data_IF_677567925650
#
_entry.id   IF_677567925650
#
_cell.length_a   1.000
_cell.length_b   1.000
_cell.length_c   1.000
_cell.angle_alpha   90.00
_cell.angle_beta   90.00
_cell.angle_gamma   90.00
#
_symmetry.space_group_name_H-M   'P 1'
#
loop_
_entity.id
_entity.type
_entity.pdbx_description
1 polymer ?
#
# COMPACT_ATOMS: atom_id res chain seq x y z
N UNK A 1 -5.35 -11.59 11.37
CA UNK A 1 -5.87 -10.49 11.66
C UNK A 1 -5.90 -9.33 12.33
N UNK A 2 -6.12 -8.29 12.38
CA UNK A 2 -6.34 -7.33 13.05
C UNK A 2 -7.06 -6.67 14.04
N UNK A 3 -7.16 -6.49 14.95
CA UNK A 3 -7.54 -6.08 16.31
C UNK A 3 -7.38 -4.47 16.63
N UNK A 4 -8.25 -3.38 16.59
CA UNK A 4 -7.58 -1.93 17.00
C UNK A 4 -8.36 -1.96 18.54
N UNK A 5 -7.92 -1.14 19.38
CA UNK A 5 -8.38 -0.49 20.66
C UNK A 5 -8.26 0.86 20.61
N UNK A 6 -9.16 1.72 21.19
CA UNK A 6 -9.18 3.02 20.71
C UNK A 6 -9.13 3.53 22.41
N UNK A 7 -8.46 4.41 22.92
CA UNK A 7 -8.25 4.95 24.33
C UNK A 7 -8.04 6.26 24.53
N UNK A 8 -8.28 6.83 25.55
CA UNK A 8 -8.21 8.43 25.52
C UNK A 8 -6.88 8.52 26.32
N UNK A 9 -6.61 7.68 26.79
CA UNK A 9 -5.21 8.12 27.82
C UNK A 9 -3.93 6.82 27.23
N UNK A 10 -2.79 7.61 26.92
CA UNK A 10 -1.44 6.53 25.98
C UNK A 10 -1.22 6.11 27.51
N UNK A 11 -2.00 5.69 28.60
CA UNK A 11 -1.23 4.50 29.62
C UNK A 11 -2.35 3.86 29.72
N UNK A 12 -3.50 3.88 29.32
CA UNK A 12 -4.55 2.88 29.22
C UNK A 12 -4.29 0.94 28.90
N UNK A 13 -3.92 0.28 29.87
CA UNK A 13 -3.67 -0.69 29.85
C UNK A 13 -4.31 -1.66 28.60
N UNK A 14 -3.88 -2.15 27.37
CA UNK A 14 -5.05 -3.32 26.82
C UNK A 14 -4.24 -4.58 26.79
N UNK A 15 -5.10 -5.44 27.27
CA UNK A 15 -4.99 -7.00 27.64
C UNK A 15 -5.70 -7.66 26.89
N UNK A 16 -4.99 -8.86 26.31
CA UNK A 16 -6.08 -9.95 25.60
C UNK A 16 -5.72 -11.30 25.91
N UNK A 17 -6.62 -12.10 26.40
CA UNK A 17 -6.62 -13.34 26.68
C UNK A 17 -6.83 -14.39 25.72
N UNK A 18 -5.66 -15.08 25.49
CA UNK A 18 -6.82 -16.19 24.44
C UNK A 18 -6.55 -17.61 25.39
N UNK A 19 -7.41 -18.75 25.12
CA UNK A 19 -7.47 -20.33 25.57
C UNK A 19 -6.27 -20.67 24.83
N UNK A 20 -5.53 -21.06 25.51
CA UNK A 20 -4.10 -21.72 24.97
C UNK A 20 -2.96 -21.01 23.86
N UNK A 21 -2.09 -21.63 24.04
CA UNK A 21 -0.74 -21.16 22.66
C UNK A 21 -1.62 -20.86 20.99
N UNK A 22 -3.02 -20.86 21.19
CA UNK A 22 -3.54 -20.71 19.83
C UNK A 22 -3.59 -19.19 18.99
N UNK A 23 -3.20 -18.54 19.35
CA UNK A 23 -2.48 -17.44 19.05
C UNK A 23 -1.16 -16.58 19.53
N UNK A 24 -0.75 -15.77 18.09
CA UNK A 24 0.48 -15.10 18.44
C UNK A 24 0.59 -13.87 18.09
N UNK A 25 1.20 -12.86 18.84
CA UNK A 25 0.79 -11.21 18.21
C UNK A 25 2.17 -11.28 17.09
N UNK A 26 1.96 -10.68 15.84
CA UNK A 26 2.67 -10.39 14.75
C UNK A 26 3.50 -9.53 15.19
N UNK A 27 2.53 -8.59 15.23
CA UNK A 27 2.96 -6.76 15.58
C UNK A 27 2.06 -5.96 15.85
N UNK A 28 2.83 -5.00 16.80
CA UNK A 28 1.69 -4.28 17.21
C UNK A 28 2.05 -2.51 17.23
N UNK A 29 1.36 -1.65 16.92
CA UNK A 29 1.59 -0.01 16.70
C UNK A 29 0.37 0.37 17.72
N UNK A 30 0.73 1.75 18.02
CA UNK A 30 0.21 3.12 18.81
C UNK A 30 -0.05 4.13 17.69
N UNK A 31 -0.98 4.75 17.33
CA UNK A 31 -1.28 5.41 16.23
C UNK A 31 -1.71 6.12 16.93
N UNK A 32 -1.86 8.14 17.24
CA UNK A 32 -2.44 8.97 17.43
C UNK A 32 -3.38 9.82 16.55
N UNK A 33 -4.49 9.96 17.07
CA UNK A 33 -5.19 11.22 16.78
C UNK A 33 -5.31 12.45 16.85
N UNK A 34 -5.06 13.60 16.41
CA UNK A 34 -4.76 14.89 16.90
C UNK A 34 -6.04 15.51 16.09
N UNK A 35 -6.39 16.76 17.05
CA UNK A 35 -7.44 18.06 16.64
C UNK A 35 -6.72 18.96 17.56
N UNK A 36 -6.24 19.63 16.99
CA UNK A 36 -6.23 21.73 17.50
C UNK A 36 -4.51 21.16 18.16
N UNK A 37 -3.65 20.70 17.13
CA UNK A 37 -2.55 20.30 18.24
C UNK A 37 -2.27 19.57 19.13
N UNK A 38 -3.80 18.84 19.31
CA UNK A 38 -4.09 17.84 21.03
C UNK A 38 -4.16 16.59 20.47
N UNK A 39 -3.37 15.41 21.03
CA UNK A 39 -3.72 14.20 21.12
C UNK A 39 -5.02 13.62 21.77
N UNK A 40 -6.12 13.03 21.06
CA UNK A 40 -7.56 13.08 21.81
C UNK A 40 -7.64 11.58 22.00
N UNK A 41 -7.30 10.72 21.19
CA UNK A 41 -7.46 9.01 20.71
C UNK A 41 -5.95 8.45 20.29
N UNK A 42 -5.76 7.76 21.08
CA UNK A 42 -4.79 6.56 20.63
C UNK A 42 -5.61 5.29 20.47
N UNK A 43 -4.92 4.73 19.07
CA UNK A 43 -5.45 3.68 18.22
C UNK A 43 -4.29 2.76 18.23
N UNK A 44 -4.65 1.86 19.10
CA UNK A 44 -3.61 0.50 19.42
C UNK A 44 -4.33 -0.76 18.25
N UNK A 45 -3.18 -0.55 17.36
CA UNK A 45 -3.46 -1.73 16.22
C UNK A 45 -2.82 -2.81 16.28
N UNK A 46 -3.33 -4.08 16.47
CA UNK A 46 -2.44 -5.55 16.83
C UNK A 46 -2.83 -6.19 16.21
N UNK A 47 -2.07 -7.17 15.46
CA UNK A 47 -1.90 -8.01 14.27
C UNK A 47 -1.74 -9.28 15.00
N UNK A 48 -2.17 -10.03 14.37
CA UNK A 48 -3.03 -11.68 15.19
C UNK A 48 -2.27 -12.64 14.31
N UNK A 49 -1.49 -14.11 14.53
CA UNK A 49 -1.91 -14.81 14.05
C UNK A 49 -2.61 -15.93 14.34
N UNK A 50 -3.80 -16.74 14.61
CA UNK A 50 -4.38 -17.78 15.15
C UNK A 50 -4.04 -19.18 14.46
N UNK A 51 -3.80 -19.73 15.62
CA UNK A 51 -3.67 -21.67 14.78
C UNK A 51 -5.30 -21.94 14.62
N UNK A 52 -5.68 -23.20 14.00
CA UNK A 52 -6.81 -24.01 13.74
C UNK A 52 -7.65 -24.33 15.28
N UNK A 53 -7.05 -24.45 16.30
CA UNK A 53 -7.95 -24.72 17.32
C UNK A 53 -8.47 -23.61 17.92
N UNK A 54 -7.86 -22.19 17.96
CA UNK A 54 -8.15 -21.11 18.84
C UNK A 54 -10.12 -21.23 18.69
N UNK A 55 -10.21 -20.73 19.99
CA UNK A 55 -11.39 -21.28 20.57
C UNK A 55 -11.92 -19.61 21.17
N UNK A 56 -11.24 -19.42 21.89
CA UNK A 56 -11.91 -18.14 22.46
C UNK A 56 -10.68 -17.04 22.80
N UNK A 57 -11.25 -15.35 22.41
CA UNK A 57 -10.00 -14.48 23.18
C UNK A 57 -11.32 -13.31 23.55
N UNK A 58 -10.32 -12.82 24.60
CA UNK A 58 -11.09 -11.86 25.78
C UNK A 58 -10.37 -10.92 25.63
N UNK A 59 -10.82 -9.41 25.46
CA UNK A 59 -10.22 -8.20 25.18
C UNK A 59 -10.44 -7.38 26.45
N UNK A 60 -9.59 -6.54 27.41
CA UNK A 60 -9.51 -5.52 28.26
C UNK A 60 -9.08 -4.19 27.72
N UNK A 61 -9.33 -3.72 28.29
CA UNK A 61 -9.02 -2.51 28.63
C UNK A 61 -9.11 -1.39 30.08
N UNK A 62 -7.99 -1.59 31.32
CA UNK A 62 -7.81 -1.27 32.07
C UNK A 62 -9.05 -2.42 33.02
N UNK A 63 -8.43 -3.17 32.79
CA UNK A 63 -9.23 -4.67 33.36
C UNK A 63 -10.61 -4.68 33.34
N UNK A 64 -11.52 -3.99 32.79
CA UNK A 64 -12.66 -4.47 32.08
C UNK A 64 -12.81 -4.76 30.95
N UNK A 65 -13.50 -6.09 31.22
CA UNK A 65 -13.56 -6.99 29.72
C UNK A 65 -14.70 -5.81 29.05
N UNK A 66 -13.81 -6.12 27.36
CA UNK A 66 -14.27 -5.19 26.40
C UNK A 66 -14.90 -6.35 24.88
N UNK A 67 -16.17 -5.62 24.21
CA UNK A 67 -16.98 -6.57 23.54
C UNK A 67 -15.97 -6.46 21.87
N UNK A 68 -16.22 -7.54 21.29
CA UNK A 68 -15.47 -7.28 19.96
C UNK A 68 -16.71 -7.01 19.17
N UNK A 69 -16.56 -5.79 18.24
CA UNK A 69 -17.25 -4.81 17.01
C UNK A 69 -16.86 -5.78 15.67
N UNK A 70 -17.61 -6.01 14.36
CA UNK A 70 -17.56 -6.52 13.49
C UNK A 70 -18.47 -5.81 12.64
N UNK A 71 -17.91 -5.51 11.72
CA UNK A 71 -19.36 -5.00 10.74
C UNK A 71 -20.18 -3.97 11.29
N UNK A 72 -20.19 -3.30 12.36
CA UNK A 72 -20.96 -2.43 13.28
C UNK A 72 -21.57 -3.34 14.31
N UNK A 73 -21.57 -4.86 14.49
CA UNK A 73 -22.51 -5.57 15.27
C UNK A 73 -21.71 -5.73 16.16
N UNK A 74 -21.43 -6.22 17.54
CA UNK A 74 -21.24 -6.91 18.23
C UNK A 74 -21.50 -8.63 17.85
N UNK A 75 -20.60 -9.00 18.40
CA UNK A 75 -19.71 -10.30 18.04
C UNK A 75 -18.86 -11.14 18.56
N UNK A 76 -19.13 -12.40 18.60
CA UNK A 76 -18.09 -13.44 19.24
C UNK A 76 -16.74 -13.68 18.10
N UNK A 77 -15.54 -13.91 18.86
CA UNK A 77 -14.59 -13.89 18.41
C UNK A 77 -15.04 -15.37 17.31
N UNK A 78 -15.37 -16.54 17.54
CA UNK A 78 -15.85 -17.23 16.91
C UNK A 78 -16.58 -17.19 15.36
N UNK A 79 -17.73 -16.32 15.26
CA UNK A 79 -18.31 -15.47 14.57
C UNK A 79 -17.14 -14.78 13.34
N UNK A 80 -16.27 -14.17 13.64
CA UNK A 80 -15.37 -13.23 13.30
C UNK A 80 -14.46 -14.48 12.41
N UNK A 81 -13.97 -15.78 12.87
CA UNK A 81 -12.84 -16.43 12.63
C UNK A 81 -13.78 -17.63 11.34
N UNK A 82 -14.73 -17.71 12.02
CA UNK A 82 -15.60 -18.24 10.80
C UNK A 82 -15.69 -17.82 9.77
N UNK A 83 -16.12 -16.39 9.42
CA UNK A 83 -16.21 -15.64 7.68
C UNK A 83 -14.40 -15.60 7.59
N UNK A 84 -13.73 -15.87 8.28
CA UNK A 84 -12.64 -15.63 7.68
C UNK A 84 -11.61 -16.90 6.93
N UNK A 85 -12.41 -17.84 7.65
CA UNK A 85 -11.88 -19.29 6.99
C UNK A 85 -13.06 -19.66 5.68
N UNK A 86 -13.86 -19.08 5.87
CA UNK A 86 -15.07 -18.55 4.36
C UNK A 86 -14.41 -18.13 3.22
N UNK A 87 -13.59 -16.69 3.56
CA UNK A 87 -13.11 -16.29 2.59
C UNK A 87 -11.77 -17.15 2.38
N UNK A 88 -11.41 -17.53 2.90
CA UNK A 88 -9.62 -18.15 2.44
C UNK A 88 -9.97 -19.02 1.87
N UNK A 89 -11.15 -19.92 2.05
CA UNK A 89 -11.83 -21.03 0.84
C UNK A 89 -11.92 -20.94 -0.36
N UNK A 90 -12.80 -19.63 -0.40
CA UNK A 90 -12.84 -18.65 -2.01
C UNK A 90 -11.52 -18.18 -3.04
N UNK A 91 -10.57 -18.19 -2.06
CA UNK A 91 -9.30 -17.51 -3.15
C UNK A 91 -8.91 -18.42 -3.32
N UNK A 92 -8.41 -19.63 -2.84
CA UNK A 92 -7.58 -21.00 -3.57
C UNK A 92 -7.71 -21.86 -4.28
N UNK A 93 -9.20 -21.37 -4.74
CA UNK A 93 -9.32 -22.34 -5.95
C UNK A 93 -9.12 -21.62 -7.59
N UNK A 94 -8.28 -20.23 -8.08
CA UNK A 94 -7.76 -19.80 -8.94
C UNK A 94 -6.21 -19.51 -9.24
N UNK A 95 -5.84 -20.04 -10.37
CA UNK A 95 -4.82 -19.14 -10.59
C UNK A 95 -4.54 -17.70 -10.39
N UNK A 96 -3.54 -17.45 -9.58
CA UNK A 96 -3.70 -15.80 -9.43
C UNK A 96 -2.87 -14.96 -10.40
N UNK A 97 -4.18 -13.84 -10.91
CA UNK A 97 -3.66 -13.00 -11.41
C UNK A 97 -3.23 -11.85 -10.70
N UNK A 98 -1.97 -11.41 -11.32
CA UNK A 98 -1.49 -10.51 -10.91
C UNK A 98 -1.74 -9.11 -12.05
N UNK A 99 -1.71 -7.95 -11.92
CA UNK A 99 -1.81 -6.59 -12.39
C UNK A 99 -0.58 -5.86 -11.99
N UNK A 100 0.68 -5.20 -12.77
CA UNK A 100 1.24 -4.03 -12.43
C UNK A 100 0.83 -3.10 -13.29
N UNK A 101 0.97 -2.07 -12.70
CA UNK A 101 1.40 -0.82 -13.01
C UNK A 101 2.65 0.09 -12.74
N UNK A 102 2.82 1.12 -13.72
CA UNK A 102 3.53 2.39 -13.13
C UNK A 102 2.35 3.39 -12.96
N UNK A 103 2.91 4.64 -14.32
CA UNK A 103 1.83 5.22 -14.47
C UNK A 103 0.52 4.83 -15.93
N UNK A 104 -0.23 5.26 -16.17
CA UNK A 104 -1.57 4.50 -17.26
C UNK A 104 -0.11 5.12 -18.76
N UNK A 105 0.23 5.75 -18.39
CA UNK A 105 1.04 6.58 -19.75
C UNK A 105 1.86 6.69 -20.25
N UNK A 106 2.81 5.81 -18.91
CA UNK A 106 4.42 6.01 -18.80
C UNK A 106 4.41 5.01 -17.70
N UNK A 107 5.65 3.69 -18.23
CA UNK A 107 6.81 2.70 -17.17
C UNK A 107 7.32 3.39 -16.91
N UNK A 108 8.72 2.63 -16.90
CA UNK A 108 10.29 3.01 -16.55
C UNK A 108 10.28 3.01 -14.85
N UNK A 109 9.33 2.79 -14.04
CA UNK A 109 9.10 2.64 -12.73
C UNK A 109 9.20 1.51 -11.76
N UNK A 110 9.22 1.26 -10.88
CA UNK A 110 9.33 -0.06 -9.82
C UNK A 110 8.38 -0.96 -10.27
N UNK A 111 7.00 -1.06 -10.80
CA UNK A 111 6.42 -1.96 -11.59
C UNK A 111 6.89 -2.38 -12.65
N UNK A 112 7.41 -1.67 -12.89
CA UNK A 112 8.16 -2.23 -14.30
C UNK A 112 9.06 -3.27 -14.35
N UNK A 113 10.16 -2.38 -13.09
CA UNK A 113 10.97 -3.58 -13.18
C UNK A 113 11.51 -5.39 -12.24
N UNK A 114 9.99 -4.87 -11.46
CA UNK A 114 9.40 -6.08 -10.82
C UNK A 114 8.67 -7.04 -11.43
N UNK A 115 8.00 -6.19 -12.47
CA UNK A 115 7.26 -7.52 -13.36
C UNK A 115 8.52 -7.78 -14.60
N UNK A 116 9.68 -7.49 -14.83
CA UNK A 116 10.33 -8.05 -15.56
C UNK A 116 11.30 -9.19 -14.75
N UNK A 117 10.82 -8.87 -13.43
CA UNK A 117 11.85 -9.97 -12.40
C UNK A 117 11.05 -10.85 -12.57
N UNK A 118 9.83 -10.87 -12.25
CA UNK A 118 8.78 -12.13 -12.38
C UNK A 118 8.22 -12.47 -13.51
N UNK A 119 8.51 -12.04 -14.79
CA UNK A 119 8.43 -12.77 -16.39
C UNK A 119 9.61 -13.72 -16.10
N UNK A 120 10.99 -13.45 -15.79
CA UNK A 120 12.10 -14.16 -15.68
C UNK A 120 12.52 -15.07 -14.89
N UNK A 121 12.06 -14.84 -13.69
CA UNK A 121 12.23 -15.37 -12.37
C UNK A 121 10.87 -16.41 -12.01
N UNK A 122 9.59 -16.38 -12.07
CA UNK A 122 8.61 -16.71 -11.89
C UNK A 122 7.39 -17.15 -13.45
N UNK A 123 7.80 -18.32 -14.12
CA UNK A 123 7.32 -18.45 -15.56
C UNK A 123 6.22 -18.52 -15.27
N UNK A 124 5.65 -19.64 -14.49
CA UNK A 124 4.03 -20.09 -14.22
C UNK A 124 3.08 -18.84 -13.33
N UNK A 125 3.88 -17.33 -13.08
CA UNK A 125 2.97 -16.46 -12.42
C UNK A 125 2.11 -16.13 -13.67
N UNK A 126 1.11 -15.94 -13.69
CA UNK A 126 0.08 -14.80 -14.41
C UNK A 126 -0.11 -14.11 -14.17
N UNK A 127 0.75 -12.95 -15.00
CA UNK A 127 0.58 -11.88 -14.84
C UNK A 127 0.34 -10.61 -16.16
N UNK A 128 0.12 -9.55 -15.49
CA UNK A 128 -0.66 -8.15 -17.34
C UNK A 128 0.44 -6.81 -16.44
N UNK A 129 0.69 -6.64 -17.39
CA UNK A 129 1.00 -4.81 -17.26
C UNK A 129 0.06 -4.05 -18.20
N UNK A 130 -0.41 -2.89 -17.29
CA UNK A 130 -1.16 -2.06 -17.84
C UNK A 130 -0.42 -0.97 -17.85
N UNK A 131 -0.95 -0.45 -19.36
CA UNK A 131 -0.05 0.54 -19.79
C UNK A 131 -1.27 1.24 -21.36
N UNK A 132 -1.14 2.35 -21.83
CA UNK A 132 -2.22 3.04 -22.53
C UNK A 132 -0.82 2.71 -24.04
N UNK A 133 -1.94 2.24 -25.05
CA UNK A 133 -1.08 2.06 -26.29
C UNK A 133 -0.74 2.91 -27.26
N UNK A 134 -1.03 4.08 -26.62
CA UNK A 134 -0.35 5.41 -26.87
C UNK A 134 0.79 5.70 -26.24
N UNK A 135 1.46 5.19 -25.38
CA UNK A 135 2.15 5.29 -24.65
C UNK A 135 3.87 4.98 -25.11
N UNK A 136 4.91 5.96 -25.34
CA UNK A 136 6.15 5.76 -25.93
C UNK A 136 6.70 4.46 -25.60
N UNK A 137 6.61 3.90 -24.27
CA UNK A 137 6.82 2.80 -23.97
C UNK A 137 6.02 1.35 -24.38
N UNK A 138 4.93 1.53 -25.05
CA UNK A 138 4.47 0.24 -25.35
C UNK A 138 4.74 -0.46 -26.77
N UNK A 139 5.81 0.20 -27.52
CA UNK A 139 6.40 -0.62 -28.53
C UNK A 139 7.42 -0.78 -27.51
N UNK A 140 8.50 -0.46 -26.86
CA UNK A 140 9.28 -1.12 -26.54
C UNK A 140 9.05 -2.67 -25.48
N UNK A 141 8.07 -2.09 -24.45
CA UNK A 141 7.61 -3.36 -23.64
C UNK A 141 7.04 -4.46 -24.43
N UNK A 142 6.13 -3.76 -25.52
CA UNK A 142 6.07 -5.60 -26.19
C UNK A 142 7.08 -6.29 -26.79
N UNK A 143 8.22 -5.78 -27.56
CA UNK A 143 9.10 -6.26 -27.93
C UNK A 143 10.08 -6.79 -26.76
N UNK A 144 9.94 -6.53 -25.71
CA UNK A 144 10.64 -7.68 -24.62
C UNK A 144 9.27 -8.31 -23.89
N UNK A 145 8.36 -8.66 -24.60
CA UNK A 145 7.63 -10.11 -24.50
C UNK A 145 6.57 -9.33 -23.32
N UNK A 146 6.05 -8.17 -22.38
CA UNK A 146 5.41 -8.24 -21.79
C UNK A 146 3.73 -8.17 -22.49
N UNK A 147 2.82 -8.64 -21.20
CA UNK A 147 1.95 -9.24 -21.76
C UNK A 147 0.77 -7.26 -21.32
N UNK A 148 0.78 -6.74 -22.60
CA UNK A 148 0.46 -5.25 -22.00
C UNK A 148 -1.54 -5.50 -21.62
N UNK A 149 -2.05 -4.08 -21.66
CA UNK A 149 -3.36 -4.10 -21.28
C UNK A 149 -3.77 -2.95 -21.37
N UNK A 150 -4.83 -2.09 -22.42
CA UNK A 150 -4.60 -0.51 -22.49
C UNK A 150 -5.71 -0.52 -21.15
N UNK A 151 -5.83 0.32 -20.33
CA UNK A 151 -6.73 0.68 -18.97
C UNK A 151 -7.98 1.36 -19.79
N UNK A 152 -8.15 2.19 -20.97
CA UNK A 152 -9.61 2.27 -21.65
C UNK A 152 -10.16 1.25 -22.04
N UNK A 153 -9.66 -0.26 -22.14
CA UNK A 153 -10.46 -0.78 -22.88
C UNK A 153 -10.74 -1.68 -21.89
N UNK A 154 -12.46 -2.38 -22.66
CA UNK A 154 -13.38 -3.93 -21.47
C UNK A 154 -12.04 -4.92 -21.31
N UNK A 155 -11.54 -4.97 -21.80
CA UNK A 155 -10.40 -6.21 -21.47
C UNK A 155 -9.49 -5.93 -19.91
N UNK A 156 -9.22 -4.73 -19.91
CA UNK A 156 -8.40 -4.08 -18.30
C UNK A 156 -9.42 -4.20 -17.49
N UNK A 157 -11.22 -3.94 -17.38
CA UNK A 157 -12.47 -4.10 -16.67
C UNK A 157 -12.67 -5.54 -16.07
N UNK A 158 -12.31 -6.27 -17.13
CA UNK A 158 -12.24 -8.03 -16.91
C UNK A 158 -11.03 -8.65 -15.97
N UNK A 159 -9.96 -7.84 -16.71
CA UNK A 159 -8.60 -8.27 -15.89
C UNK A 159 -8.65 -8.20 -14.21
N UNK A 160 -9.21 -6.70 -13.73
CA UNK A 160 -8.86 -5.86 -12.74
C UNK A 160 -10.14 -6.62 -12.20
N UNK A 161 -11.68 -7.16 -12.20
CA UNK A 161 -12.43 -8.18 -11.89
C UNK A 161 -11.77 -9.64 -11.21
N UNK A 162 -11.10 -9.87 -12.34
CA UNK A 162 -10.38 -11.14 -11.99
C UNK A 162 -8.76 -11.27 -11.55
N UNK A 163 -8.53 -10.34 -10.94
CA UNK A 163 -7.17 -10.07 -10.58
C UNK A 163 -7.35 -10.40 -8.67
N UNK A 164 -6.50 -10.88 -8.13
CA UNK A 164 -6.20 -10.96 -7.15
C UNK A 164 -5.06 -9.86 -6.43
N UNK A 165 -4.31 -9.43 -7.43
CA UNK A 165 -3.48 -9.08 -6.99
C UNK A 165 -3.13 -7.77 -7.44
N UNK A 166 -3.35 -6.38 -7.30
CA UNK A 166 -2.78 -4.78 -8.19
C UNK A 166 -1.24 -4.59 -7.61
N UNK A 167 -0.78 -4.57 -7.74
CA UNK A 167 0.96 -3.87 -7.77
C UNK A 167 0.68 -2.96 -8.97
N UNK A 168 1.24 -1.65 -7.79
CA UNK A 168 2.05 -0.32 -8.37
C UNK A 168 2.88 0.76 -7.74
N UNK A 169 3.58 1.29 -8.55
CA UNK A 169 4.27 2.23 -7.96
C UNK A 169 3.60 3.71 -7.65
N UNK A 170 2.47 4.24 -8.65
CA UNK A 170 1.35 4.65 -7.98
C UNK A 170 0.30 4.56 -6.88
N UNK A 171 -0.57 5.17 -6.08
CA UNK A 171 -2.27 4.95 -6.07
C UNK A 171 -2.77 5.95 -6.90
N UNK A 172 -2.94 5.45 -7.74
CA UNK A 172 -3.37 6.41 -8.87
C UNK A 172 -4.85 5.92 -8.85
N UNK A 173 -5.91 6.87 -9.48
CA UNK A 173 -7.44 6.34 -8.92
C UNK A 173 -7.77 5.32 -10.46
N UNK A 174 -7.22 5.46 -11.48
CA UNK A 174 -7.80 4.55 -12.37
C UNK A 174 -7.74 2.98 -12.14
N UNK A 175 -7.34 2.07 -11.12
CA UNK A 175 -7.67 1.12 -10.76
C UNK A 175 -8.88 1.15 -10.21
N UNK A 176 -8.72 2.01 -9.63
CA UNK A 176 -10.39 2.06 -8.54
C UNK A 176 -11.17 2.76 -9.51
N UNK A 177 -11.25 3.78 -10.50
CA UNK A 177 -12.23 4.11 -11.03
C UNK A 177 -12.49 3.18 -12.22
N UNK A 178 -11.99 2.18 -12.68
CA UNK A 178 -12.24 1.14 -13.62
C UNK A 178 -13.32 0.15 -12.78
N UNK A 179 -13.49 -0.59 -11.65
CA UNK A 179 -14.93 -0.86 -10.65
C UNK A 179 -15.38 -0.73 -9.61
N UNK A 180 -15.02 0.48 -9.47
CA UNK A 180 -15.27 1.26 -7.79
C UNK A 180 -14.66 0.42 -6.45
N UNK A 181 -15.10 1.17 -5.44
CA UNK A 181 -14.12 0.87 -4.44
C UNK A 181 -14.23 0.26 -3.68
N UNK A 182 -15.61 -0.83 -3.98
CA UNK A 182 -16.42 -1.97 -3.16
C UNK A 182 -15.62 -3.01 -3.89
N UNK A 183 -14.84 -3.21 -5.06
CA UNK A 183 -14.43 -4.24 -6.13
C UNK A 183 -13.06 -4.50 -5.43
N UNK A 184 -12.61 -3.34 -5.16
CA UNK A 184 -10.77 -3.51 -5.05
C UNK A 184 -10.61 -3.57 -3.13
N UNK A 185 -11.79 -3.80 -2.23
CA UNK A 185 -11.85 -4.43 -0.83
C UNK A 185 -11.68 -6.01 -0.81
N UNK A 186 -11.85 -6.17 -1.95
CA UNK A 186 -11.57 -7.66 -2.38
C UNK A 186 -10.24 -8.38 -2.93
N UNK A 187 -9.64 -7.38 -3.35
CA UNK A 187 -8.18 -7.54 -3.92
C UNK A 187 -6.89 -7.06 -2.92
N UNK A 188 -5.89 -8.14 -2.90
CA UNK A 188 -4.37 -7.06 -2.30
C UNK A 188 -4.02 -5.96 -3.56
N UNK A 189 -3.90 -4.73 -2.81
CA UNK A 189 -2.85 -4.08 -3.39
C UNK A 189 -1.96 -3.68 -2.80
N UNK A 190 -0.65 -4.10 -3.20
CA UNK A 190 0.70 -3.77 -3.16
C UNK A 190 1.58 -1.81 -4.06
N UNK A 191 1.67 -1.63 -2.93
CA UNK A 191 2.27 -0.18 -3.15
C UNK A 191 3.30 -0.31 -3.11
N UNK A 192 4.58 -0.53 -4.53
CA UNK A 192 5.67 -0.09 -4.43
C UNK A 192 6.50 1.10 -4.69
N UNK A 193 5.62 2.03 -4.34
CA UNK A 193 6.48 3.68 -4.52
C UNK A 193 7.33 3.76 -5.79
N UNK A 194 7.18 5.39 -5.81
CA UNK A 194 8.23 6.04 -7.31
C UNK A 194 9.13 6.67 -6.19
N UNK A 195 9.15 6.86 -4.96
CA UNK A 195 9.99 7.76 -4.62
C UNK A 195 10.31 7.49 -2.71
N UNK A 196 11.31 8.13 -2.46
CA UNK A 196 11.20 8.17 -1.12
C UNK A 196 10.68 9.12 -0.01
N UNK A 197 9.68 9.08 0.83
CA UNK A 197 8.97 10.17 1.58
C UNK A 197 9.47 10.55 2.19
N UNK A 198 9.71 11.86 2.39
CA UNK A 198 10.26 12.81 3.94
C UNK A 198 8.87 13.59 4.31
N UNK A 199 7.75 13.80 3.54
CA UNK A 199 7.20 14.65 3.97
C UNK A 199 6.10 13.52 4.77
N UNK A 200 4.90 14.10 5.74
CA UNK A 200 4.13 13.28 5.98
C UNK A 200 2.77 13.21 5.52
N UNK A 201 2.49 12.13 4.66
CA UNK A 201 1.72 11.42 3.64
C UNK A 201 0.51 10.63 4.17
N UNK A 202 0.09 10.83 5.72
CA UNK A 202 -0.85 9.98 5.96
C UNK A 202 -1.99 10.37 6.36
N UNK A 203 -2.48 11.36 6.00
CA UNK A 203 -3.75 11.95 5.76
C UNK A 203 -4.29 11.67 4.24
N UNK A 204 -3.36 11.26 3.49
CA UNK A 204 -3.37 10.86 2.21
C UNK A 204 -3.25 9.37 2.11
N UNK A 205 -2.54 8.91 2.36
CA UNK A 205 -2.17 7.45 2.60
C UNK A 205 -2.99 6.45 3.64
N UNK A 206 -3.90 7.16 4.72
CA UNK A 206 -4.71 6.64 5.03
C UNK A 206 -5.98 6.19 4.63
N UNK A 207 -6.44 6.69 3.83
CA UNK A 207 -7.87 6.79 3.28
C UNK A 207 -7.56 5.93 2.39
N UNK A 208 -6.49 4.96 1.91
CA UNK A 208 -6.10 3.91 0.81
C UNK A 208 -6.19 2.63 1.85
N UNK A 209 -6.68 1.66 0.88
CA UNK A 209 -6.43 0.00 0.93
C UNK A 209 -5.13 -0.35 0.68
N UNK A 210 -4.16 -0.41 1.46
CA UNK A 210 -2.40 -1.10 1.31
C UNK A 210 -2.68 -2.41 1.89
N UNK A 211 -2.08 -3.31 1.18
CA UNK A 211 -2.04 -4.62 2.02
C UNK A 211 -0.39 -4.70 1.94
N UNK A 212 0.23 -4.40 1.86
CA UNK A 212 1.64 -4.10 1.11
C UNK A 212 2.18 -2.78 1.01
N UNK A 213 2.59 -2.62 1.42
CA UNK A 213 3.80 -0.94 1.27
C UNK A 213 5.21 -1.21 1.51
N UNK A 214 5.90 -1.03 0.02
CA UNK A 214 7.43 -1.19 0.42
C UNK A 214 7.98 0.35 -0.02
N UNK A 215 8.96 0.23 1.44
CA UNK A 215 10.06 1.20 1.45
C UNK A 215 11.47 1.26 0.82
N UNK A 216 11.98 2.49 0.45
CA UNK A 216 13.06 2.24 0.18
C UNK A 216 14.36 2.65 1.44
N UNK A 217 14.49 3.28 2.50
CA UNK A 217 15.01 3.43 3.26
C UNK A 217 14.81 3.18 4.90
N UNK A 218 15.63 2.90 5.35
CA UNK A 218 14.92 2.56 7.24
C UNK A 218 13.89 3.91 7.48
N UNK A 219 15.12 4.78 7.67
CA UNK A 219 14.25 6.41 7.85
C UNK A 219 12.71 6.40 7.66
N UNK A 220 12.54 6.24 6.25
CA UNK A 220 11.02 6.40 5.58
C UNK A 220 9.76 4.93 6.22
N UNK A 221 11.30 3.73 6.27
CA UNK A 221 9.99 2.68 7.60
C UNK A 221 9.98 3.11 8.80
N UNK A 222 10.95 3.64 9.92
CA UNK A 222 10.69 3.92 10.82
C UNK A 222 9.84 5.42 11.15
N UNK A 223 9.64 5.89 9.98
CA UNK A 223 8.77 7.04 10.07
C UNK A 223 7.37 7.03 10.04
N UNK A 224 6.86 5.36 9.17
CA UNK A 224 5.75 5.18 8.45
C UNK A 224 5.17 3.99 9.79
N UNK A 225 6.11 3.25 9.78
CA UNK A 225 5.66 2.43 11.14
C UNK A 225 5.97 2.63 12.50
N UNK A 226 6.77 3.30 13.05
CA UNK A 226 7.07 3.93 14.53
C UNK A 226 5.67 3.98 15.22
N UNK A 227 5.55 4.06 16.16
CA UNK A 227 4.67 4.30 17.15
C UNK A 227 4.24 6.13 17.62
N UNK A 228 3.01 6.66 17.96
CA UNK A 228 2.79 7.95 18.11
C UNK A 228 2.82 9.21 17.04
N UNK A 229 2.89 8.76 15.22
CA UNK A 229 2.55 9.19 14.27
C UNK A 229 1.32 8.67 13.91
N UNK A 230 0.50 9.16 12.78
CA UNK A 230 -0.86 9.34 12.25
C UNK A 230 -0.91 8.39 11.33
N UNK A 231 0.35 8.39 11.01
CA UNK A 231 0.21 6.97 9.92
C UNK A 231 -0.53 5.48 10.23
N UNK A 232 -1.59 5.03 9.78
CA UNK A 232 -2.10 3.84 10.24
C UNK A 232 -1.72 2.07 9.93
N UNK A 233 -0.16 2.69 9.15
CA UNK A 233 0.29 1.06 8.79
C UNK A 233 1.11 0.75 9.95
N UNK A 234 1.91 -0.59 9.84
CA UNK A 234 2.17 -1.66 10.74
C UNK A 234 3.39 -2.33 10.52
N UNK A 235 4.36 -2.52 10.80
CA UNK A 235 5.08 -3.77 10.22
C UNK A 235 4.61 -5.10 9.43
N UNK A 236 3.90 -4.87 9.94
CA UNK A 236 2.81 -5.72 9.08
C UNK A 236 2.41 -5.87 7.57
N UNK A 237 2.20 -4.38 6.87
CA UNK A 237 1.93 -3.98 5.84
C UNK A 237 3.34 -3.96 5.57
N UNK A 238 4.09 -2.43 5.90
CA UNK A 238 5.35 -1.90 5.78
C UNK A 238 6.58 -3.12 5.50
N UNK A 239 7.26 -2.93 4.11
CA UNK A 239 8.54 -3.87 4.24
C UNK A 239 9.74 -2.84 3.42
N UNK A 240 10.63 -3.09 4.33
CA UNK A 240 12.05 -2.45 4.22
C UNK A 240 12.45 -3.90 2.87
N UNK A 241 12.29 -2.88 1.67
CA UNK A 241 12.74 -3.92 0.27
C UNK A 241 14.05 -2.95 -0.38
N UNK A 242 14.55 -1.55 -0.32
CA UNK A 242 14.59 -1.05 -1.48
C UNK A 242 12.83 -1.09 -2.22
N UNK A 243 14.17 -0.32 -3.94
CA UNK A 243 12.87 -0.35 -4.53
C UNK A 243 13.10 -1.20 -6.41
N UNK A 244 12.67 -1.71 -6.80
CA UNK A 244 12.76 -2.68 -7.86
C UNK A 244 14.04 -2.04 -8.58
N UNK A 245 13.45 -0.79 -9.42
CA UNK A 245 14.51 0.01 -10.36
C UNK A 245 15.77 -0.24 -9.56
N UNK A 246 16.29 0.14 -8.41
CA UNK A 246 17.57 0.14 -7.91
C UNK A 246 18.42 -0.64 -8.50
N UNK A 247 18.03 -1.94 -8.46
CA UNK A 247 18.63 -2.75 -9.33
C UNK A 247 19.36 -2.74 -10.72
N UNK A 248 18.47 -1.84 -11.70
CA UNK A 248 18.47 -1.56 -12.84
C UNK A 248 19.44 -0.43 -12.59
N UNK A 249 19.15 0.66 -12.00
CA UNK A 249 20.44 1.64 -11.64
C UNK A 249 22.07 1.36 -11.65
N UNK A 250 21.58 0.52 -10.43
CA UNK A 250 22.99 -0.45 -10.49
C UNK A 250 24.00 -1.16 -11.09
N UNK A 251 23.07 -1.99 -12.07
CA UNK A 251 23.15 -2.78 -13.29
C UNK A 251 24.35 -2.09 -14.57
N UNK A 252 23.08 -0.71 -14.70
CA UNK A 252 23.78 0.06 -15.64
C UNK A 252 24.83 1.58 -15.32
N UNK A 253 24.98 1.12 -13.77
CA UNK A 253 26.19 2.45 -13.81
C UNK A 253 27.90 2.32 -14.03
N UNK A 254 28.11 2.94 -15.47
CA UNK A 254 29.03 2.59 -15.91
C UNK A 254 30.27 3.77 -15.45
N UNK A 255 30.81 3.50 -14.42
CA UNK A 255 31.97 4.33 -13.86
C UNK A 255 32.59 5.52 -14.01
N UNK A 256 32.78 5.58 -15.75
CA UNK A 256 33.66 6.34 -16.22
C UNK A 256 33.10 7.45 -17.00
N UNK A 257 31.84 7.39 -16.53
CA UNK A 257 31.46 9.02 -17.68
C UNK A 257 31.90 10.22 -16.32
N UNK A 258 32.06 10.86 -16.81
CA UNK A 258 32.31 12.26 -16.39
C UNK A 258 30.87 13.15 -16.36
N UNK A 259 30.01 12.89 -15.54
CA UNK A 259 28.80 13.11 -15.39
C UNK A 259 28.34 14.18 -14.30
N UNK A 260 27.80 15.24 -14.37
CA UNK A 260 27.23 16.23 -13.63
C UNK A 260 25.88 15.97 -13.62
N UNK A 261 25.52 15.51 -12.57
CA UNK A 261 23.39 15.74 -12.62
C UNK A 261 23.21 16.56 -11.78
N UNK A 262 22.09 17.95 -12.47
CA UNK A 262 21.72 18.57 -11.41
C UNK A 262 20.12 18.28 -11.37
N UNK A 263 20.33 17.71 -9.99
CA UNK A 263 18.63 17.36 -9.68
C UNK A 263 17.92 18.57 -8.76
N UNK A 264 17.70 19.21 -8.84
CA UNK A 264 17.05 20.26 -7.42
C UNK A 264 15.62 19.61 -6.88
N UNK A 265 15.50 19.79 -5.69
CA UNK A 265 14.38 19.25 -5.12
C UNK A 265 13.10 20.32 -5.29
N UNK A 266 12.12 19.36 -6.19
CA UNK A 266 10.80 20.50 -6.05
C UNK A 266 10.24 21.29 -5.01
N UNK A 267 10.15 22.67 -5.47
CA UNK A 267 9.50 23.32 -4.12
C UNK A 267 8.10 24.13 -4.75
N UNK A 268 7.02 23.94 -3.87
CA UNK A 268 5.70 24.09 -4.58
C UNK A 268 5.92 25.79 -4.48
N UNK A 269 6.55 26.62 -3.37
CA UNK A 269 6.29 28.25 -3.61
C UNK A 269 7.12 28.51 -4.68
N UNK A 270 7.84 27.65 -5.23
CA UNK A 270 8.49 28.55 -7.01
C UNK A 270 7.75 27.92 -7.80
N UNK A 271 7.18 26.60 -8.30
CA UNK A 271 6.50 25.93 -9.31
C UNK A 271 5.08 26.29 -9.11
N UNK A 272 4.86 27.23 -8.06
CA UNK A 272 2.97 27.27 -8.05
C UNK A 272 2.27 25.69 -7.78
N UNK A 273 0.97 26.40 -7.65
CA UNK A 273 0.04 25.31 -7.23
C UNK A 273 -0.64 24.72 -8.83
N UNK A 274 -0.97 23.43 -8.86
CA UNK A 274 -1.03 22.57 -10.28
C UNK A 274 -2.37 23.51 -10.51
N UNK A 275 -2.78 24.13 -11.56
CA UNK A 275 -4.30 24.53 -11.98
C UNK A 275 -4.96 23.25 -12.68
N UNK A 276 -6.25 22.68 -12.53
CA UNK A 276 -7.13 21.47 -12.50
C UNK A 276 -7.55 22.17 -14.33
N UNK A 277 -7.58 23.35 -13.91
CA UNK A 277 -8.29 24.38 -15.17
C UNK A 277 -7.30 24.38 -16.67
N UNK A 278 -6.06 24.07 -16.21
CA UNK A 278 -4.50 24.68 -17.21
C UNK A 278 -4.11 23.44 -17.59
N UNK A 279 -4.20 22.00 -16.51
CA UNK A 279 -3.59 21.08 -16.75
C UNK A 279 -1.90 21.68 -16.34
N UNK A 280 -1.61 22.19 -16.35
CA UNK A 280 -0.42 22.41 -15.91
C UNK A 280 0.04 23.25 -14.65
N UNK A 281 1.60 23.74 -13.91
CA UNK A 281 1.57 24.14 -13.14
C UNK A 281 1.79 25.51 -13.27
N UNK A 282 1.27 26.81 -12.37
CA UNK A 282 1.14 28.34 -12.58
C UNK A 282 2.89 28.28 -11.50
N UNK A 283 3.42 29.09 -12.62
CA UNK A 283 4.79 30.07 -11.68
C UNK A 283 4.19 30.71 -11.28
N UNK A 284 4.90 30.89 -9.63
CA UNK A 284 4.79 32.06 -9.09
C UNK A 284 6.15 33.63 -9.64
N UNK A 285 5.08 33.99 -10.09
CA UNK A 285 5.87 35.46 -10.61
C UNK A 285 6.65 36.23 -9.90
N UNK A 286 5.96 36.50 -8.48
CA UNK A 286 7.41 37.06 -7.65
C UNK A 286 8.79 36.49 -7.35
N UNK A 287 9.11 35.29 -7.89
CA UNK A 287 10.40 34.56 -7.52
C UNK A 287 11.53 34.82 -8.83
N UNK A 288 10.80 35.38 -10.01
CA UNK A 288 11.82 35.70 -10.89
C UNK A 288 12.21 37.33 -11.19
N UNK A 289 11.54 37.92 -10.25
CA UNK A 289 11.63 39.32 -10.12
C UNK A 289 12.63 40.03 -8.82
N UNK A 290 13.35 39.32 -8.56
CA UNK A 290 14.59 39.68 -7.38
C UNK A 290 15.78 38.83 -7.92
#
# INVERSE_FOLDING_TARGET
ILIKFYTADINDEVKMLFDDKSAKIICSKIRQYDFLNRVFIYERRIWFKFFINAKNMICFINDKNVGIIYQEKKCTFYDVFYEIKKLKKRRAKNKSLWLFADMPFRADDNAEHLYRYVMKNHLKQNIVFVLRKNSHDYKRLKKEGFKLVDPKSFKFKYLVFKADKLISSHIDRYFFEALGENTLKTKDFIFLQHGITKDDLSSWLNQRKIDLFITGMQDEYDSIVGDFNRYKFTPKEVKLTGFPRWDALLKNNKINTKQILIMPTWREYIVGSYSKKLMKRRFNPKFYES
#
